data_IF_486803796149
#
_entry.id   IF_486803796149
#
_cell.length_a   1.000
_cell.length_b   1.000
_cell.length_c   1.000
_cell.angle_alpha   90.00
_cell.angle_beta   90.00
_cell.angle_gamma   90.00
#
_symmetry.space_group_name_H-M   'P 1'
#
loop_
_entity.id
_entity.type
_entity.pdbx_description
1 polymer ?
#
# COMPACT_ATOMS: atom_id res chain seq x y z
N UNK A 1 -10.45 -42.57 29.60
CA UNK A 1 -10.16 -41.86 29.13
C UNK A 1 -9.96 -40.38 28.86
N UNK A 2 -8.95 -40.23 30.00
CA UNK A 2 -8.47 -38.77 30.33
C UNK A 2 -7.21 -37.98 29.30
N UNK A 3 -7.22 -38.54 28.20
CA UNK A 3 -6.35 -38.18 27.17
C UNK A 3 -6.76 -37.42 26.47
N UNK A 4 -8.08 -37.63 26.00
CA UNK A 4 -9.48 -36.33 25.49
C UNK A 4 -9.80 -35.56 26.33
N UNK A 5 -9.53 -35.38 27.78
CA UNK A 5 -10.24 -34.44 28.25
C UNK A 5 -8.89 -33.62 28.71
N UNK A 6 -7.44 -33.98 28.82
CA UNK A 6 -6.15 -33.60 28.17
C UNK A 6 -5.98 -32.62 27.21
N UNK A 7 -6.29 -33.15 25.84
CA UNK A 7 -6.61 -32.81 24.26
C UNK A 7 -7.37 -31.58 24.92
N UNK A 8 -8.21 -31.21 25.63
CA UNK A 8 -9.49 -30.62 25.55
C UNK A 8 -8.71 -29.65 26.22
N UNK A 9 -8.06 -29.56 27.44
CA UNK A 9 -7.22 -28.25 28.24
C UNK A 9 -6.32 -27.61 27.43
N UNK A 10 -5.47 -28.43 26.55
CA UNK A 10 -4.59 -27.70 25.64
C UNK A 10 -5.10 -27.25 24.56
N UNK A 11 -6.38 -27.54 23.85
CA UNK A 11 -6.99 -26.45 22.98
C UNK A 11 -7.46 -24.84 23.82
N UNK A 12 -6.91 -24.64 25.08
CA UNK A 12 -6.90 -23.64 25.30
C UNK A 12 -5.09 -22.85 25.12
N UNK A 13 -4.76 -23.15 23.95
CA UNK A 13 -4.00 -22.11 23.44
C UNK A 13 -3.91 -20.85 24.36
N UNK A 14 -2.98 -20.44 25.11
CA UNK A 14 -3.05 -19.72 26.05
C UNK A 14 -3.74 -18.30 25.44
N UNK A 15 -4.95 -18.16 25.92
CA UNK A 15 -5.60 -16.84 26.06
C UNK A 15 -4.45 -15.77 26.56
N UNK A 16 -3.49 -15.61 26.21
CA UNK A 16 -3.19 -13.94 26.44
C UNK A 16 -4.53 -12.95 26.44
N UNK A 17 -4.60 -12.59 26.88
CA UNK A 17 -5.24 -11.58 27.23
C UNK A 17 -4.45 -10.32 27.18
N UNK A 18 -2.93 -10.47 26.35
CA UNK A 18 -1.98 -9.31 25.76
C UNK A 18 -3.34 -8.61 24.86
N UNK A 19 -3.39 -7.60 25.52
CA UNK A 19 -3.58 -6.20 24.22
C UNK A 19 -3.40 -6.50 22.49
N UNK A 20 -4.12 -6.64 22.48
CA UNK A 20 -3.82 -6.85 20.39
C UNK A 20 -3.49 -5.46 20.46
N UNK A 21 -1.82 -6.04 19.56
CA UNK A 21 -1.00 -4.72 18.94
C UNK A 21 -1.79 -3.97 18.27
N UNK A 22 -1.85 -2.71 18.23
CA UNK A 22 -2.30 -1.84 17.05
C UNK A 22 -2.00 -2.79 15.92
N UNK A 23 -1.32 -2.96 15.64
CA UNK A 23 -0.90 -3.73 13.37
C UNK A 23 -1.76 -5.07 14.09
N UNK A 24 -1.77 -5.92 14.69
CA UNK A 24 -2.49 -7.30 14.50
C UNK A 24 -3.92 -6.70 14.68
N UNK A 25 -4.59 -6.01 15.12
CA UNK A 25 -6.40 -4.97 14.76
C UNK A 25 -5.85 -4.86 13.58
N UNK A 26 -5.07 -4.10 12.83
CA UNK A 26 -5.21 -2.99 11.47
C UNK A 26 -5.20 -4.86 10.59
N UNK A 27 -4.23 -5.78 10.59
CA UNK A 27 -4.14 -6.87 10.08
C UNK A 27 -5.23 -7.73 9.84
N UNK A 28 -5.99 -8.16 11.19
CA UNK A 28 -6.80 -8.72 10.82
C UNK A 28 -8.01 -7.88 10.39
N UNK A 29 -8.70 -7.20 10.44
CA UNK A 29 -9.44 -5.91 9.67
C UNK A 29 -9.54 -6.41 8.13
N UNK A 30 -7.92 -6.17 7.72
CA UNK A 30 -8.10 -6.14 6.61
C UNK A 30 -7.80 -7.07 5.80
N UNK A 31 -7.55 -8.45 6.76
CA UNK A 31 -7.93 -10.12 6.15
C UNK A 31 -9.23 -10.24 5.77
N UNK A 32 -10.26 -9.72 6.73
CA UNK A 32 -11.79 -10.08 7.23
C UNK A 32 -12.69 -9.48 5.95
N UNK A 33 -11.71 -8.91 4.95
CA UNK A 33 -12.65 -8.30 3.79
C UNK A 33 -11.81 -8.45 2.66
N UNK A 34 -12.55 -8.52 1.15
CA UNK A 34 -11.95 -8.18 -0.07
C UNK A 34 -10.83 -7.26 0.09
N UNK A 35 -9.68 -7.34 -0.23
CA UNK A 35 -8.64 -5.99 -0.55
C UNK A 35 -9.00 -4.84 -1.53
N UNK A 36 -9.85 -4.47 -1.38
CA UNK A 36 -10.35 -3.32 -2.47
C UNK A 36 -11.29 -2.11 -1.57
N UNK A 37 -10.95 -1.17 -2.07
CA UNK A 37 -11.40 0.18 -1.40
C UNK A 37 -11.85 0.78 -2.55
N UNK A 38 -13.31 1.03 -2.81
CA UNK A 38 -13.85 1.78 -4.06
C UNK A 38 -13.31 3.06 -4.31
N UNK A 39 -13.92 3.94 -2.83
CA UNK A 39 -12.91 5.21 -3.12
C UNK A 39 -11.91 5.44 -3.32
N UNK A 40 -10.94 4.91 -2.84
CA UNK A 40 -9.68 4.86 -2.97
C UNK A 40 -9.08 4.82 -4.54
N UNK A 41 -9.64 3.72 -5.57
CA UNK A 41 -9.86 3.29 -6.91
C UNK A 41 -10.15 4.16 -7.54
N UNK A 42 -11.49 4.98 -7.31
CA UNK A 42 -12.04 6.01 -8.19
C UNK A 42 -11.12 7.07 -7.85
N UNK A 43 -10.58 7.76 -6.97
CA UNK A 43 -9.61 9.22 -6.54
C UNK A 43 -8.61 8.85 -7.22
N UNK A 44 -7.48 7.60 -7.13
CA UNK A 44 -6.42 7.06 -7.90
C UNK A 44 -6.98 7.14 -9.49
N UNK A 45 -8.17 6.90 -9.92
CA UNK A 45 -8.39 7.33 -11.66
C UNK A 45 -8.07 8.54 -11.80
N UNK A 46 -9.43 9.19 -10.76
CA UNK A 46 -9.28 11.00 -11.50
C UNK A 46 -7.70 11.00 -11.01
N UNK A 47 -6.89 10.86 -10.38
CA UNK A 47 -6.22 11.55 -9.58
C UNK A 47 -5.18 11.44 -11.33
N UNK A 48 -5.03 10.01 -11.67
CA UNK A 48 -4.23 9.47 -12.99
C UNK A 48 -4.43 10.57 -14.32
N UNK A 49 -5.79 11.06 -14.13
CA UNK A 49 -6.30 11.77 -15.50
C UNK A 49 -5.71 13.44 -14.99
N UNK A 50 -5.65 13.97 -13.96
CA UNK A 50 -5.07 15.42 -13.34
C UNK A 50 -3.42 15.10 -13.79
N UNK A 51 -2.60 13.88 -13.06
CA UNK A 51 -1.47 14.09 -13.23
C UNK A 51 -0.80 13.73 -14.82
N UNK A 52 -1.68 13.41 -15.79
CA UNK A 52 -1.52 12.88 -17.31
C UNK A 52 -0.25 12.57 -17.52
N UNK A 53 0.31 11.35 -16.98
CA UNK A 53 2.00 11.12 -17.01
C UNK A 53 2.76 10.80 -17.81
N UNK A 54 1.56 10.36 -19.09
CA UNK A 54 2.14 9.65 -20.23
C UNK A 54 3.42 8.69 -19.67
N UNK A 55 4.79 8.58 -19.91
CA UNK A 55 5.24 6.92 -19.69
C UNK A 55 6.00 7.47 -18.73
N UNK A 56 5.89 8.38 -17.60
CA UNK A 56 6.91 9.16 -16.39
C UNK A 56 6.07 9.52 -15.28
N UNK A 57 5.66 8.60 -14.74
CA UNK A 57 4.55 8.69 -13.66
C UNK A 57 5.74 9.57 -12.53
N UNK A 58 6.79 9.20 -12.37
CA UNK A 58 7.56 10.01 -11.55
C UNK A 58 7.75 11.66 -11.58
N UNK A 59 8.01 11.82 -12.71
CA UNK A 59 8.23 12.78 -13.21
C UNK A 59 6.91 14.12 -12.74
N UNK A 60 5.64 13.32 -13.22
CA UNK A 60 4.65 14.01 -13.35
C UNK A 60 4.36 14.25 -11.42
N UNK A 61 4.17 13.14 -10.83
CA UNK A 61 4.44 13.99 -9.74
C UNK A 61 5.22 14.47 -8.93
N UNK A 62 6.23 14.49 -9.30
CA UNK A 62 7.33 15.64 -8.88
C UNK A 62 6.67 16.92 -9.38
N UNK A 63 6.02 16.97 -10.57
CA UNK A 63 5.81 18.31 -10.98
C UNK A 63 4.55 18.85 -9.87
N UNK A 64 3.92 18.10 -10.24
CA UNK A 64 2.43 18.04 -9.13
C UNK A 64 2.66 18.55 -8.19
N UNK A 65 3.47 18.23 -6.97
CA UNK A 65 4.08 18.51 -6.08
C UNK A 65 4.58 19.69 -5.71
N UNK A 66 5.01 19.77 -6.70
CA UNK A 66 5.79 21.50 -6.80
C UNK A 66 5.13 22.11 -6.77
N UNK A 67 3.92 21.99 -7.89
CA UNK A 67 3.24 23.22 -8.65
C UNK A 67 2.10 23.49 -7.92
N UNK A 68 1.81 22.77 -7.16
CA UNK A 68 0.21 22.36 -6.32
C UNK A 68 0.58 22.60 -4.72
N UNK A 69 1.82 22.28 -4.74
CA UNK A 69 2.27 22.37 -2.97
C UNK A 69 3.40 23.20 -2.82
N UNK A 70 4.50 23.23 -4.11
CA UNK A 70 5.77 23.49 -3.61
C UNK A 70 7.06 23.02 -3.08
N UNK A 71 5.82 21.35 -2.83
CA UNK A 71 6.86 20.40 -2.36
C UNK A 71 8.46 19.84 -3.24
N UNK A 72 9.26 19.50 -3.37
CA UNK A 72 10.50 18.97 -3.90
C UNK A 72 11.05 17.96 -3.27
N UNK A 73 10.92 17.19 -4.55
CA UNK A 73 11.52 15.41 -3.77
C UNK A 73 13.05 15.48 -4.11
N UNK A 74 13.90 15.48 -3.53
CA UNK A 74 15.14 15.02 -3.36
C UNK A 74 15.11 13.34 -2.78
N UNK A 75 16.57 12.84 -3.79
CA UNK A 75 17.12 11.91 -2.91
C UNK A 75 18.02 11.98 -2.50
N UNK A 76 19.08 11.56 -1.25
CA UNK A 76 19.73 11.86 -0.23
C UNK A 76 20.94 10.81 -0.44
N UNK A 77 21.71 10.86 0.03
CA UNK A 77 22.74 10.05 0.23
C UNK A 77 22.59 9.39 1.77
N UNK A 78 22.84 7.59 1.97
CA UNK A 78 22.93 7.06 3.18
C UNK A 78 22.97 7.64 4.38
N UNK A 79 24.39 8.59 4.18
CA UNK A 79 25.25 9.10 5.31
C UNK A 79 24.19 10.35 5.73
N UNK A 80 23.10 10.74 5.43
CA UNK A 80 22.52 11.91 5.71
C UNK A 80 20.90 11.52 5.59
N UNK A 81 20.92 10.16 5.83
CA UNK A 81 19.91 9.31 5.65
C UNK A 81 19.79 8.06 6.42
N UNK A 82 20.49 7.80 7.77
CA UNK A 82 20.96 6.39 7.76
C UNK A 82 19.77 5.76 8.55
N UNK A 83 18.45 6.36 8.87
CA UNK A 83 17.41 5.46 9.41
C UNK A 83 16.18 5.28 8.69
N UNK A 84 16.14 6.78 7.84
CA UNK A 84 14.97 7.06 6.90
C UNK A 84 14.49 6.56 5.62
N UNK A 85 13.72 5.74 5.26
CA UNK A 85 13.40 5.73 3.76
C UNK A 85 13.15 6.94 3.09
N UNK A 86 12.11 7.36 4.20
CA UNK A 86 11.42 8.87 3.30
C UNK A 86 10.65 9.54 4.82
N UNK A 87 11.09 11.15 4.60
CA UNK A 87 11.25 11.92 5.19
C UNK A 87 10.77 13.47 4.78
N UNK A 88 9.67 13.83 4.61
CA UNK A 88 9.12 15.15 4.50
C UNK A 88 9.30 15.90 5.51
N UNK A 89 9.59 17.27 5.36
CA UNK A 89 10.48 18.30 6.14
C UNK A 89 9.14 19.44 5.65
N UNK A 90 8.42 19.99 6.61
CA UNK A 90 7.21 20.88 6.45
C UNK A 90 8.09 22.24 6.38
N UNK A 91 9.35 22.29 6.90
CA UNK A 91 9.88 23.75 6.97
C UNK A 91 10.40 24.20 5.52
N UNK A 92 11.34 23.22 4.98
CA UNK A 92 11.44 23.26 3.28
C UNK A 92 11.01 22.97 2.29
N UNK A 93 9.80 22.65 3.17
CA UNK A 93 8.78 21.83 1.56
C UNK A 93 9.54 20.59 0.84
N UNK A 94 10.03 20.24 1.82
CA UNK A 94 11.17 19.06 0.79
C UNK A 94 10.78 17.79 1.34
N UNK A 95 10.41 16.56 0.47
CA UNK A 95 10.29 15.06 0.64
C UNK A 95 11.35 14.61 0.38
N UNK A 96 12.06 14.09 1.46
CA UNK A 96 13.39 13.08 0.92
C UNK A 96 13.32 12.15 1.06
N UNK A 97 14.40 11.30 0.11
CA UNK A 97 13.97 9.67 -0.28
C UNK A 97 15.62 9.12 0.24
N UNK A 98 15.86 8.29 0.52
CA UNK A 98 16.87 7.57 0.75
C UNK A 98 17.54 6.75 -0.19
N UNK A 99 18.62 6.94 -0.79
CA UNK A 99 19.48 6.44 -2.17
C UNK A 99 19.34 5.01 -2.28
N UNK A 100 19.25 4.29 -0.89
CA UNK A 100 19.18 3.08 -0.62
C UNK A 100 17.51 2.48 -1.08
N UNK A 101 16.48 3.07 -1.33
CA UNK A 101 15.92 2.80 -2.04
C UNK A 101 15.58 2.39 -3.50
N UNK A 102 15.04 1.24 -4.02
CA UNK A 102 15.13 0.91 -5.50
C UNK A 102 14.46 2.07 -6.30
N UNK A 103 14.32 2.35 -7.82
CA UNK A 103 13.51 3.52 -8.10
C UNK A 103 11.82 2.95 -7.91
N UNK A 104 11.68 1.64 -8.27
CA UNK A 104 10.61 0.96 -7.89
C UNK A 104 9.91 1.56 -6.45
N UNK A 105 10.60 1.60 -5.29
CA UNK A 105 10.53 1.77 -4.50
C UNK A 105 10.32 3.72 -3.82
N UNK A 106 11.36 4.39 -4.31
CA UNK A 106 11.58 5.43 -4.63
C UNK A 106 9.99 6.29 -5.33
N UNK A 107 9.43 5.59 -6.40
CA UNK A 107 8.49 5.50 -6.81
C UNK A 107 7.36 5.64 -6.17
N UNK A 108 7.27 4.39 -5.68
CA UNK A 108 5.77 4.05 -4.49
C UNK A 108 5.86 5.23 -3.44
N UNK A 109 7.17 5.70 -2.60
CA UNK A 109 6.86 6.58 -1.65
C UNK A 109 6.78 8.25 -1.70
N UNK A 110 6.98 8.41 -2.99
CA UNK A 110 6.44 9.78 -3.62
C UNK A 110 4.78 9.70 -4.09
N UNK A 111 4.48 8.66 -4.94
CA UNK A 111 2.95 8.64 -5.09
C UNK A 111 2.17 7.93 -3.72
N UNK A 112 2.46 7.44 -2.75
CA UNK A 112 2.14 7.65 -1.76
C UNK A 112 2.08 9.15 -1.10
N UNK A 113 2.80 9.89 -0.83
CA UNK A 113 2.63 11.15 -0.50
C UNK A 113 1.83 12.06 -1.18
N UNK A 114 1.86 11.80 -2.42
CA UNK A 114 1.07 12.47 -3.24
C UNK A 114 -0.29 11.89 -2.84
N UNK A 115 -0.68 11.00 -3.08
CA UNK A 115 -2.05 10.18 -2.40
C UNK A 115 -2.84 10.61 -1.08
N UNK A 116 -1.63 10.89 -0.37
CA UNK A 116 -2.27 11.01 1.04
C UNK A 116 -2.47 12.65 1.29
N UNK A 117 -1.76 13.18 -0.02
CA UNK A 117 -2.30 14.71 0.02
C UNK A 117 -3.75 15.06 -0.56
N UNK A 118 -3.83 14.18 -1.66
CA UNK A 118 -4.67 14.46 -2.54
C UNK A 118 -6.09 13.65 -2.23
N UNK A 119 -5.98 12.69 -1.76
CA UNK A 119 -7.13 11.82 -0.94
C UNK A 119 -7.01 11.62 0.15
N UNK A 120 -7.27 13.03 0.81
CA UNK A 120 -7.26 13.26 2.65
C UNK A 120 -8.78 12.79 2.69
N UNK A 121 -9.46 13.50 2.09
CA UNK A 121 -10.90 12.80 2.73
C UNK A 121 -11.81 11.33 2.85
N UNK A 122 -10.81 10.85 1.13
CA UNK A 122 -11.03 9.09 1.17
C UNK A 122 -10.56 8.30 1.68
N UNK A 123 -9.32 8.93 2.74
CA UNK A 123 -8.84 7.82 2.83
C UNK A 123 -9.01 8.23 4.62
N UNK A 124 -9.34 9.21 5.32
CA UNK A 124 -10.21 9.51 6.45
C UNK A 124 -11.62 8.89 6.32
N UNK A 125 -12.32 9.26 5.33
CA UNK A 125 -13.74 7.80 5.32
C UNK A 125 -13.49 6.31 5.53
N UNK A 126 -12.17 6.12 4.72
CA UNK A 126 -12.02 4.80 4.73
C UNK A 126 -11.47 4.42 6.50
N UNK A 127 -10.65 5.06 7.24
CA UNK A 127 -10.13 4.62 8.44
C UNK A 127 -11.45 5.01 9.38
N UNK A 128 -12.13 5.96 8.72
CA UNK A 128 -13.08 5.83 9.79
C UNK A 128 -15.22 4.84 9.32
N UNK A 129 -14.30 4.26 8.42
CA UNK A 129 -15.60 3.15 8.09
C UNK A 129 -14.67 1.65 9.07
N UNK A 130 -13.39 1.52 9.29
CA UNK A 130 -12.47 0.55 9.77
C UNK A 130 -13.01 0.49 11.19
N UNK A 131 -13.34 1.54 11.75
CA UNK A 131 -13.94 1.50 13.27
C UNK A 131 -12.68 0.77 13.97
N UNK A 132 -11.31 1.82 14.13
CA UNK A 132 -10.13 0.76 14.94
C UNK A 132 -10.28 1.65 16.10
N UNK A 133 -9.85 1.06 17.69
CA UNK A 133 -9.85 1.13 18.59
C UNK A 133 -8.89 1.72 19.23
N UNK A 134 -7.53 2.27 18.37
CA UNK A 134 -6.76 2.90 18.70
C UNK A 134 -6.26 4.16 17.90
N UNK A 135 -5.61 5.14 18.70
CA UNK A 135 -5.47 6.42 17.12
C UNK A 135 -3.46 5.79 16.86
N UNK A 136 -3.34 4.90 17.48
CA UNK A 136 -2.07 3.91 16.98
C UNK A 136 -2.50 3.06 15.14
N UNK A 137 -3.74 2.58 15.73
CA UNK A 137 -4.53 1.72 15.33
C UNK A 137 -4.63 2.59 13.74
N UNK A 138 -4.96 3.70 13.91
CA UNK A 138 -5.63 5.01 12.68
C UNK A 138 -4.19 5.09 12.09
N UNK A 139 -3.08 5.89 12.87
CA UNK A 139 -2.36 5.84 12.21
C UNK A 139 -1.19 4.86 11.23
N UNK A 140 -1.49 3.47 11.40
CA UNK A 140 -0.97 2.44 10.84
C UNK A 140 -2.08 2.32 9.85
N UNK A 141 -3.05 2.22 9.97
CA UNK A 141 -4.39 1.94 8.95
C UNK A 141 -4.16 3.00 7.72
N UNK A 142 -3.77 4.54 8.07
CA UNK A 142 -3.58 5.41 7.25
C UNK A 142 -2.35 4.67 6.45
N UNK A 143 -1.18 4.65 7.01
CA UNK A 143 0.15 4.09 6.31
C UNK A 143 -0.44 3.08 5.17
N UNK A 144 -0.93 1.83 5.50
CA UNK A 144 -1.66 1.11 4.57
C UNK A 144 -2.23 1.24 3.54
N UNK A 145 -3.41 2.36 3.97
CA UNK A 145 -4.45 2.78 2.70
C UNK A 145 -3.95 3.91 1.46
N UNK A 146 -2.32 4.53 2.80
CA UNK A 146 -1.88 5.41 1.68
C UNK A 146 -0.72 4.87 0.73
N UNK A 147 -0.40 3.16 1.33
CA UNK A 147 0.40 2.23 0.48
C UNK A 147 -1.12 1.79 -0.46
N UNK A 148 -1.75 1.57 -0.23
CA UNK A 148 -3.06 0.92 -1.34
C UNK A 148 -3.34 2.15 -2.64
N UNK A 149 -3.16 3.57 -2.19
CA UNK A 149 -3.44 4.31 -2.87
C UNK A 149 -2.48 4.74 -4.21
N UNK A 150 -1.49 4.28 -3.38
CA UNK A 150 -0.05 4.81 -4.05
C UNK A 150 -0.06 3.42 -5.76
N UNK A 151 -0.50 2.03 -4.88
CA UNK A 151 -0.55 0.66 -5.59
C UNK A 151 -1.85 0.81 -6.63
N UNK A 152 -2.61 1.55 -6.75
CA UNK A 152 -3.64 2.36 -7.71
C UNK A 152 -3.48 2.75 -8.48
N UNK A 153 -2.59 4.13 -8.05
CA UNK A 153 -2.44 5.33 -9.19
C UNK A 153 -1.37 4.78 -9.56
N UNK A 154 -0.37 4.02 -9.43
CA UNK A 154 0.70 3.36 -10.01
C UNK A 154 0.54 1.96 -11.16
N UNK A 155 -0.91 1.53 -10.96
CA UNK A 155 -1.00 0.51 -11.58
C UNK A 155 -2.79 0.56 -11.67
N UNK A 156 -3.49 1.64 -12.46
CA UNK A 156 -4.32 2.05 -12.75
C UNK A 156 -5.68 0.83 -13.08
N UNK A 157 -6.45 0.37 -12.04
CA UNK A 157 -7.46 -0.58 -12.18
C UNK A 157 -7.90 -1.55 -13.12
N UNK A 158 -8.52 -0.90 -14.46
CA UNK A 158 -8.76 -1.49 -15.62
C UNK A 158 -7.69 -1.70 -17.01
N UNK A 159 -6.15 -1.01 -16.56
CA UNK A 159 -5.56 -1.05 -17.23
C UNK A 159 -4.49 -2.70 -16.68
N UNK A 160 -4.09 -2.80 -15.28
CA UNK A 160 -3.20 -3.45 -14.74
C UNK A 160 -4.44 -5.02 -14.96
N UNK A 161 -5.62 -5.10 -14.65
CA UNK A 161 -6.64 -6.14 -15.17
C UNK A 161 -6.17 -6.86 -16.53
N UNK A 162 -6.75 -5.99 -17.10
CA UNK A 162 -6.07 -6.70 -18.81
C UNK A 162 -5.41 -6.93 -18.89
N UNK A 163 -4.38 -6.01 -18.19
CA UNK A 163 -3.15 -6.72 -18.87
C UNK A 163 -2.67 -8.12 -17.91
N UNK A 164 -3.20 -8.34 -16.78
CA UNK A 164 -3.36 -9.45 -16.05
C UNK A 164 -3.75 -10.50 -16.93
N UNK A 165 -5.23 -10.80 -17.07
CA UNK A 165 -5.67 -11.80 -17.69
C UNK A 165 -4.81 -11.48 -19.31
N UNK A 166 -4.93 -10.91 -20.19
CA UNK A 166 -3.67 -11.15 -21.48
C UNK A 166 -2.57 -11.84 -20.89
N UNK A 167 -2.22 -11.48 -19.81
CA UNK A 167 -0.37 -12.22 -19.47
C UNK A 167 -0.95 -13.61 -18.94
N UNK A 168 -1.98 -14.07 -18.33
CA UNK A 168 -2.45 -14.81 -18.20
C UNK A 168 -1.72 -15.04 -16.01
N UNK A 169 -1.68 -13.84 -15.67
CA UNK A 169 -1.39 -13.80 -14.56
C UNK A 169 0.26 -13.45 -14.13
N UNK A 170 1.22 -13.37 -15.03
CA UNK A 170 2.33 -13.42 -15.78
C UNK A 170 2.88 -12.06 -14.80
N UNK A 171 3.35 -12.81 -13.95
CA UNK A 171 3.78 -11.16 -12.84
C UNK A 171 5.12 -10.71 -13.04
N UNK A 172 6.18 -11.34 -13.75
CA UNK A 172 7.18 -10.97 -14.24
C UNK A 172 6.79 -10.11 -15.73
N UNK A 173 5.56 -10.14 -16.29
CA UNK A 173 5.16 -9.46 -18.05
C UNK A 173 4.65 -7.95 -16.95
N UNK A 174 3.84 -8.72 -16.29
CA UNK A 174 3.47 -7.42 -15.52
C UNK A 174 4.20 -6.18 -14.62
N UNK A 175 5.13 -6.88 -14.17
CA UNK A 175 5.70 -5.90 -13.10
C UNK A 175 6.87 -5.01 -14.49
N UNK A 176 7.42 -6.06 -15.35
CA UNK A 176 8.07 -4.69 -16.43
C UNK A 176 6.89 -3.66 -16.58
N UNK A 177 5.85 -4.13 -17.65
CA UNK A 177 4.78 -3.21 -18.27
C UNK A 177 4.27 -2.52 -17.55
N UNK A 178 4.24 -2.79 -16.01
CA UNK A 178 4.07 -1.18 -15.05
C UNK A 178 5.24 -0.56 -14.70
N UNK A 179 6.79 -0.77 -15.09
CA UNK A 179 8.00 -0.39 -14.29
C UNK A 179 7.62 -0.49 -12.64
N UNK A 180 7.26 -1.77 -11.78
CA UNK A 180 7.10 -2.11 -10.55
C UNK A 180 7.91 -2.82 -10.40
N UNK A 181 8.07 -3.32 -8.88
CA UNK A 181 8.66 -4.79 -8.01
C UNK A 181 7.86 -5.90 -8.68
N UNK A 182 8.33 -7.07 -8.36
CA UNK A 182 7.48 -8.06 -8.18
C UNK A 182 6.46 -8.18 -6.82
N UNK A 183 7.10 -7.69 -5.66
CA UNK A 183 6.40 -7.37 -5.01
C UNK A 183 4.95 -6.50 -5.22
N UNK A 184 5.47 -5.28 -5.70
CA UNK A 184 4.38 -4.55 -6.01
C UNK A 184 3.63 -5.05 -6.70
N UNK A 185 3.46 -5.86 -8.47
CA UNK A 185 2.70 -5.98 -8.71
C UNK A 185 2.19 -7.68 -8.13
N UNK A 186 2.47 -8.00 -7.42
CA UNK A 186 1.86 -8.78 -7.07
C UNK A 186 0.94 -8.94 -5.56
N UNK A 187 1.48 -7.64 -4.80
CA UNK A 187 0.25 -6.46 -3.95
C UNK A 187 -0.88 -6.67 -4.76
N UNK A 188 -0.38 -5.53 -5.77
CA UNK A 188 -1.63 -5.06 -6.57
C UNK A 188 -2.82 -6.33 -7.33
N UNK A 189 -2.33 -7.52 -7.72
CA UNK A 189 -3.14 -8.70 -7.79
C UNK A 189 -4.37 -9.20 -6.62
N UNK A 190 -3.72 -9.15 -5.69
CA UNK A 190 -4.59 -8.82 -4.53
C UNK A 190 -5.89 -8.18 -4.69
N UNK A 191 -5.62 -6.94 -4.63
CA UNK A 191 -6.47 -5.59 -5.13
C UNK A 191 -7.42 -5.49 -5.86
N UNK A 192 -7.34 -6.97 -7.09
CA UNK A 192 -8.16 -7.00 -8.03
C UNK A 192 -9.80 -7.74 -8.02
N UNK A 193 -10.31 -6.53 -7.03
CA UNK A 193 -11.89 -7.37 -6.02
C UNK A 193 -12.98 -6.36 -6.11
N UNK A 194 -13.00 -5.56 -7.15
CA UNK A 194 -13.88 -4.81 -7.85
C UNK A 194 -15.27 -5.04 -8.20
N UNK A 195 -16.46 -5.30 -7.79
CA UNK A 195 -17.56 -5.60 -7.97
C UNK A 195 -17.67 -5.36 -9.34
N UNK A 196 -18.52 -6.07 -10.17
CA UNK A 196 -18.84 -6.78 -11.73
C UNK A 196 -17.24 -6.95 -12.65
N UNK A 197 -16.17 -6.56 -11.98
CA UNK A 197 -15.13 -6.90 -13.00
C UNK A 197 -13.58 -7.35 -11.89
N UNK A 198 -13.78 -8.41 -10.95
CA UNK A 198 -12.96 -8.95 -10.40
C UNK A 198 -11.92 -9.89 -11.31
N UNK A 199 -10.69 -9.59 -10.91
CA UNK A 199 -9.83 -10.45 -11.14
C UNK A 199 -9.59 -12.10 -10.27
N UNK A 200 -8.47 -13.08 -10.74
CA UNK A 200 -8.52 -13.97 -10.15
C UNK A 200 -8.25 -13.68 -8.25
N UNK A 201 -8.62 -14.65 -6.94
CA UNK A 201 -8.42 -13.76 -5.74
C UNK A 201 -7.87 -14.56 -5.38
N UNK A 202 -6.39 -13.53 -5.23
CA UNK A 202 -5.19 -14.10 -4.56
C UNK A 202 -4.69 -13.73 -3.10
N UNK A 203 -4.42 -14.61 -2.37
CA UNK A 203 -3.88 -14.37 -0.87
C UNK A 203 -2.19 -13.58 -0.83
N UNK A 204 -1.68 -13.07 -0.44
CA UNK A 204 -0.15 -12.36 -0.54
C UNK A 204 0.05 -13.05 1.16
N UNK A 205 1.35 -13.96 0.72
CA UNK A 205 2.39 -13.99 2.32
C UNK A 205 3.82 -14.02 1.68
N UNK A 206 4.42 -13.04 2.47
CA UNK A 206 5.82 -12.54 2.99
C UNK A 206 6.58 -13.39 3.59
N UNK A 207 7.52 -14.11 3.34
CA UNK A 207 7.84 -14.70 4.53
C UNK A 207 9.59 -14.76 4.05
N UNK A 208 10.44 -14.60 5.50
CA UNK A 208 11.88 -14.22 5.39
C UNK A 208 12.57 -15.93 5.11
N UNK A 209 14.18 -15.83 5.80
CA UNK A 209 14.17 -16.90 5.30
C UNK A 209 14.64 -17.54 6.66
N UNK A 210 14.00 -17.29 7.60
CA UNK A 210 13.68 -17.51 9.28
C UNK A 210 11.94 -18.10 9.30
N UNK A 211 11.53 -17.85 7.98
CA UNK A 211 10.22 -18.44 8.34
C UNK A 211 9.27 -17.47 8.66
N UNK A 212 9.91 -16.25 9.00
CA UNK A 212 8.62 -14.93 9.80
C UNK A 212 7.89 -14.68 8.61
#
# INVERSE_FOLDING_TARGET
SDLNELLAREGKATALSGARLPIDEVHEIFERRPNHFAALEAEAEAFTSVLDPGDDLFSALKAWLKREYGIVVKVLPVATMPNWRRRYDRHSQRLFLSERLSPFDQLREVAMEACLIRMTVAVAGEIQALKLSTDEARRLARFELGRYAAHALMMPYQSFHAAAHRARYDIDVLRSRFGVSFEQAANRLTMLQRPGTPGVPFFMLEVDNAGN
#
